data_IF_140467195059
#
_entry.id   IF_140467195059
#
_cell.length_a   1.000
_cell.length_b   1.000
_cell.length_c   1.000
_cell.angle_alpha   90.00
_cell.angle_beta   90.00
_cell.angle_gamma   90.00
#
_symmetry.space_group_name_H-M   'P 1'
#
loop_
_entity.id
_entity.type
_entity.pdbx_description
1 polymer ?
#
# COMPACT_ATOMS: atom_id res chain seq x y z
N UNK A 1 18.15 -8.59 -25.00
CA UNK A 1 16.94 -8.46 -23.57
C UNK A 1 16.88 -7.62 -22.87
N UNK A 2 16.02 -7.31 -22.57
CA UNK A 2 15.60 -6.19 -21.28
C UNK A 2 16.17 -6.81 -20.18
N UNK A 3 17.02 -6.06 -19.09
CA UNK A 3 16.99 -6.73 -17.96
C UNK A 3 16.77 -5.38 -16.66
N UNK A 4 16.16 -6.36 -16.02
CA UNK A 4 15.14 -5.69 -14.79
C UNK A 4 16.31 -5.62 -13.75
N UNK A 5 15.91 -5.07 -12.88
CA UNK A 5 16.98 -4.97 -11.37
C UNK A 5 16.24 -5.58 -10.65
N UNK A 6 14.72 -5.51 -10.79
CA UNK A 6 13.74 -6.07 -9.85
C UNK A 6 12.74 -6.87 -10.43
N UNK A 7 12.41 -7.82 -10.03
CA UNK A 7 11.03 -8.61 -10.61
C UNK A 7 10.24 -8.87 -9.12
N UNK A 8 8.86 -8.62 -9.38
CA UNK A 8 7.64 -8.62 -8.67
C UNK A 8 7.33 -10.23 -8.52
N UNK A 9 6.66 -10.93 -7.71
CA UNK A 9 6.08 -12.14 -7.69
C UNK A 9 4.79 -12.00 -6.35
N UNK A 10 3.87 -12.17 -7.27
CA UNK A 10 2.51 -11.93 -6.15
C UNK A 10 1.22 -12.19 -6.63
N UNK A 11 0.46 -12.79 -6.00
CA UNK A 11 -0.87 -12.93 -6.44
C UNK A 11 -1.53 -11.75 -6.39
N UNK A 12 -2.96 -11.71 -7.04
CA UNK A 12 -3.56 -10.88 -7.82
C UNK A 12 -4.03 -10.03 -6.69
N UNK A 13 -4.52 -10.69 -6.00
CA UNK A 13 -5.41 -10.00 -4.54
C UNK A 13 -4.07 -9.43 -3.35
N UNK A 14 -2.85 -9.39 -3.78
CA UNK A 14 -1.89 -8.60 -3.16
C UNK A 14 -1.67 -7.08 -3.75
N UNK A 15 -2.25 -7.38 -5.39
CA UNK A 15 -1.92 -6.30 -5.98
C UNK A 15 -2.04 -4.68 -5.93
N UNK A 16 -2.79 -4.34 -4.56
CA UNK A 16 -2.87 -3.25 -4.38
C UNK A 16 -1.62 -2.65 -3.33
N UNK A 17 -0.73 -3.76 -2.77
CA UNK A 17 0.48 -3.05 -2.33
C UNK A 17 1.52 -3.61 -3.06
N UNK A 18 1.64 -4.37 -3.95
CA UNK A 18 2.71 -4.67 -4.70
C UNK A 18 2.64 -3.12 -5.96
N UNK A 19 1.43 -2.90 -6.62
CA UNK A 19 1.40 -2.12 -7.36
C UNK A 19 2.08 -0.38 -7.03
N UNK A 20 2.29 -0.60 -5.38
CA UNK A 20 2.64 1.21 -4.77
C UNK A 20 4.17 0.71 -4.60
N UNK A 21 4.72 -0.75 -4.29
CA UNK A 21 5.90 -0.58 -4.55
C UNK A 21 6.77 -0.69 -6.15
N UNK A 22 5.60 -0.95 -7.17
CA UNK A 22 6.05 -1.13 -8.56
C UNK A 22 6.29 0.23 -8.75
N UNK A 23 5.28 1.50 -8.85
CA UNK A 23 5.44 2.54 -8.84
C UNK A 23 6.67 3.11 -8.24
N UNK A 24 6.79 3.08 -6.75
CA UNK A 24 7.93 3.68 -5.99
C UNK A 24 9.57 3.36 -6.30
N UNK A 25 9.41 2.30 -6.96
CA UNK A 25 10.74 1.98 -7.58
C UNK A 25 11.26 2.56 -9.03
N UNK A 26 9.99 2.43 -10.00
CA UNK A 26 9.74 2.94 -11.05
C UNK A 26 10.34 4.70 -10.97
N UNK A 27 9.82 5.42 -10.17
CA UNK A 27 9.81 6.72 -9.75
C UNK A 27 11.82 6.84 -9.00
N UNK A 28 11.92 6.25 -8.79
CA UNK A 28 13.49 5.56 -8.25
C UNK A 28 14.06 5.74 -9.79
N UNK A 29 13.94 5.34 -10.63
CA UNK A 29 14.59 4.98 -11.72
C UNK A 29 15.09 3.51 -11.63
N UNK A 30 14.59 2.54 -10.98
CA UNK A 30 14.53 1.42 -10.83
C UNK A 30 13.60 0.65 -12.19
N UNK A 31 14.79 -0.50 -12.60
CA UNK A 31 13.69 -1.67 -13.69
C UNK A 31 12.90 -2.22 -12.98
N UNK A 32 11.96 -2.21 -13.09
CA UNK A 32 11.00 -3.31 -12.23
C UNK A 32 10.04 -4.46 -13.64
N UNK A 33 10.24 -5.98 -13.44
CA UNK A 33 8.92 -6.25 -14.09
C UNK A 33 7.85 -6.54 -13.12
N UNK A 34 7.01 -5.97 -13.33
CA UNK A 34 5.94 -5.83 -13.41
C UNK A 34 4.67 -6.15 -13.79
N UNK A 35 3.86 -7.14 -13.69
CA UNK A 35 2.87 -7.59 -15.41
C UNK A 35 2.02 -6.80 -15.83
N UNK A 36 1.59 -5.73 -14.91
CA UNK A 36 0.79 -4.58 -15.47
C UNK A 36 1.42 -3.28 -16.82
N UNK A 37 2.59 -3.51 -15.77
CA UNK A 37 3.50 -2.37 -17.18
C UNK A 37 3.82 -3.28 -18.43
N UNK A 38 3.28 -4.68 -18.78
CA UNK A 38 4.44 -5.38 -19.54
C UNK A 38 2.94 -6.51 -20.45
N UNK A 39 1.50 -5.92 -20.20
CA UNK A 39 0.80 -6.52 -20.64
C UNK A 39 0.44 -7.10 -21.91
N UNK A 40 0.76 -6.24 -23.38
CA UNK A 40 1.35 -6.29 -24.22
C UNK A 40 2.58 -6.99 -24.40
N UNK A 41 3.55 -7.51 -23.52
CA UNK A 41 4.19 -8.59 -23.99
C UNK A 41 4.08 -10.07 -23.64
N UNK A 42 2.74 -9.95 -22.78
CA UNK A 42 2.83 -10.76 -21.80
C UNK A 42 1.48 -11.40 -22.85
N UNK A 43 0.73 -10.78 -23.51
CA UNK A 43 -0.54 -11.15 -24.39
C UNK A 43 -0.56 -12.51 -24.81
N UNK A 44 -1.39 -13.72 -24.76
CA UNK A 44 -0.88 -14.86 -25.22
C UNK A 44 0.21 -15.53 -25.04
N UNK A 45 1.32 -15.24 -23.95
CA UNK A 45 2.22 -15.88 -23.38
C UNK A 45 1.87 -17.06 -22.14
N UNK A 46 1.99 -18.00 -22.35
CA UNK A 46 2.32 -18.61 -20.97
C UNK A 46 3.16 -17.69 -20.04
N UNK A 47 2.11 -17.37 -19.06
CA UNK A 47 3.30 -16.22 -17.86
C UNK A 47 3.79 -17.37 -17.27
N UNK A 48 3.64 -18.18 -17.01
CA UNK A 48 4.00 -19.07 -16.22
C UNK A 48 5.96 -19.73 -16.58
N UNK A 49 5.72 -19.71 -17.76
CA UNK A 49 7.37 -19.97 -18.37
C UNK A 49 7.98 -18.89 -18.63
N UNK A 50 7.24 -17.88 -19.01
CA UNK A 50 7.74 -16.19 -19.04
C UNK A 50 8.43 -15.75 -17.67
N UNK A 51 7.33 -16.23 -16.45
CA UNK A 51 7.91 -15.86 -15.18
C UNK A 51 9.59 -16.12 -14.66
N UNK A 52 9.54 -17.50 -15.24
CA UNK A 52 10.82 -18.58 -14.49
C UNK A 52 11.85 -18.00 -15.40
N UNK A 53 11.65 -17.47 -16.95
CA UNK A 53 13.07 -16.83 -17.39
C UNK A 53 13.47 -15.51 -17.28
N UNK A 54 12.48 -14.80 -16.91
CA UNK A 54 12.48 -13.85 -15.91
C UNK A 54 13.60 -13.73 -14.62
N UNK A 55 12.94 -14.90 -13.60
CA UNK A 55 13.72 -14.71 -13.05
C UNK A 55 15.14 -15.66 -12.72
N UNK A 56 15.05 -16.08 -13.89
CA UNK A 56 16.64 -16.83 -13.89
C UNK A 56 17.38 -16.10 -14.82
N UNK A 57 17.34 -15.50 -15.29
CA UNK A 57 18.26 -15.06 -16.37
C UNK A 57 17.85 -13.44 -16.60
N UNK A 58 16.62 -12.53 -16.25
CA UNK A 58 16.86 -10.95 -16.68
C UNK A 58 16.62 -10.25 -15.35
N UNK A 59 16.20 -10.82 -14.40
CA UNK A 59 16.12 -10.09 -13.23
C UNK A 59 17.75 -10.05 -12.39
N UNK A 60 18.18 -8.85 -11.43
CA UNK A 60 18.98 -9.10 -10.39
C UNK A 60 18.11 -9.50 -9.03
N UNK A 61 16.99 -9.37 -8.43
CA UNK A 61 16.50 -9.61 -7.58
C UNK A 61 15.49 -10.00 -7.79
N UNK A 62 14.48 -11.12 -7.69
CA UNK A 62 12.81 -11.62 -6.98
C UNK A 62 12.27 -11.58 -6.25
N UNK A 63 11.33 -10.12 -5.98
CA UNK A 63 10.91 -10.15 -4.43
C UNK A 63 9.39 -10.76 -4.87
N UNK A 64 9.43 -12.43 -3.80
CA UNK A 64 7.97 -12.86 -3.97
C UNK A 64 7.25 -12.79 -2.66
N UNK A 65 6.38 -12.06 -2.86
CA UNK A 65 5.40 -11.73 -1.88
C UNK A 65 4.15 -12.51 -1.72
N UNK A 66 4.40 -13.23 -0.41
CA UNK A 66 4.17 -14.92 0.20
C UNK A 66 2.81 -14.25 0.96
N UNK A 67 1.55 -14.58 0.51
CA UNK A 67 0.43 -14.86 1.07
C UNK A 67 -0.05 -15.93 0.82
N UNK A 68 -1.54 -16.08 1.91
CA UNK A 68 -2.11 -17.70 1.54
C UNK A 68 -2.68 -17.87 0.15
N UNK A 69 -3.15 -16.31 -0.87
CA UNK A 69 -3.30 -16.09 -1.76
C UNK A 69 -2.32 -16.67 -3.31
N UNK A 70 -1.23 -16.18 -2.75
CA UNK A 70 -0.01 -16.37 -3.35
C UNK A 70 0.39 -17.78 -3.74
N UNK A 71 0.26 -18.85 -2.64
CA UNK A 71 0.12 -20.15 -2.23
C UNK A 71 -0.59 -20.78 -3.24
N UNK A 72 -1.78 -20.54 -2.87
CA UNK A 72 -3.23 -20.75 -3.42
C UNK A 72 -3.26 -21.12 -4.94
N UNK A 73 -2.85 -19.91 -5.60
CA UNK A 73 -2.95 -19.67 -7.09
C UNK A 73 -1.65 -19.83 -7.99
N UNK A 74 -0.52 -19.37 -7.19
CA UNK A 74 0.78 -19.60 -7.89
C UNK A 74 0.77 -21.13 -7.53
N UNK A 75 1.17 -21.37 -6.62
CA UNK A 75 1.77 -22.51 -6.12
C UNK A 75 0.95 -23.90 -6.06
N UNK A 76 -0.38 -24.23 -6.63
CA UNK A 76 -1.69 -25.00 -6.59
C UNK A 76 -1.36 -25.98 -7.05
N UNK A 77 -0.62 -25.94 -8.25
CA UNK A 77 -0.12 -27.50 -8.95
C UNK A 77 0.97 -28.07 -8.82
N UNK A 78 1.06 -29.13 -8.68
CA UNK A 78 1.66 -30.28 -7.93
C UNK A 78 3.00 -30.25 -9.11
N UNK A 79 3.05 -30.16 -10.36
CA UNK A 79 4.04 -30.61 -11.08
C UNK A 79 4.94 -29.39 -11.23
N UNK A 80 4.06 -28.38 -11.18
CA UNK A 80 4.77 -27.01 -10.87
C UNK A 80 5.92 -26.52 -9.84
N UNK A 81 4.84 -27.22 -8.76
CA UNK A 81 5.89 -26.73 -7.47
C UNK A 81 7.55 -27.49 -7.55
N UNK A 82 7.34 -28.33 -7.48
CA UNK A 82 8.63 -29.15 -8.14
C UNK A 82 10.00 -28.04 -9.22
N UNK A 83 9.40 -27.87 -9.97
CA UNK A 83 10.24 -26.92 -11.01
C UNK A 83 10.42 -25.73 -10.26
N UNK A 84 9.75 -25.25 -9.40
CA UNK A 84 9.54 -24.13 -8.84
C UNK A 84 10.69 -24.30 -7.58
N UNK A 85 10.21 -24.90 -6.77
CA UNK A 85 11.06 -25.15 -5.84
C UNK A 85 12.96 -25.54 -5.99
N UNK A 86 12.65 -26.01 -6.92
CA UNK A 86 14.32 -26.25 -7.66
C UNK A 86 14.78 -24.89 -8.26
N UNK A 87 13.92 -24.25 -8.88
CA UNK A 87 14.47 -22.98 -9.24
C UNK A 87 14.25 -21.81 -7.87
N UNK A 88 14.10 -22.12 -7.13
CA UNK A 88 14.26 -20.85 -5.86
C UNK A 88 15.09 -21.51 -5.28
N UNK A 89 15.38 -22.92 -5.18
CA UNK A 89 16.60 -23.54 -4.61
C UNK A 89 18.33 -23.02 -5.24
N UNK A 90 18.02 -23.01 -6.40
CA UNK A 90 19.34 -22.60 -7.31
C UNK A 90 18.90 -21.02 -7.33
N UNK A 91 18.11 -20.50 -6.97
CA UNK A 91 18.37 -19.03 -7.08
C UNK A 91 18.58 -18.23 -5.60
N UNK A 92 18.74 -18.80 -4.59
CA UNK A 92 18.94 -18.40 -3.23
C UNK A 92 19.19 -17.16 -3.25
N UNK A 93 20.41 -16.56 -3.33
CA UNK A 93 21.28 -15.24 -3.45
C UNK A 93 20.24 -13.80 -3.75
N UNK A 94 19.59 -13.99 -4.89
CA UNK A 94 18.35 -13.18 -5.08
C UNK A 94 17.33 -13.39 -5.37
N UNK A 95 16.47 -14.13 -4.36
CA UNK A 95 15.24 -14.19 -4.18
C UNK A 95 15.14 -13.52 -2.94
N UNK A 96 14.30 -12.55 -2.70
CA UNK A 96 14.12 -11.96 -1.71
C UNK A 96 12.75 -11.99 -0.82
N UNK A 97 12.35 -12.86 -0.20
CA UNK A 97 11.30 -13.43 0.77
C UNK A 97 10.84 -12.11 1.24
N UNK A 98 9.16 -11.85 0.94
CA UNK A 98 8.37 -10.98 1.53
C UNK A 98 6.61 -10.83 2.05
N UNK A 99 6.59 -11.06 3.14
CA UNK A 99 5.41 -12.07 3.68
C UNK A 99 4.39 -11.12 3.97
N UNK A 100 3.32 -11.64 3.84
CA UNK A 100 1.83 -10.66 4.43
C UNK A 100 1.47 -11.34 5.16
N UNK A 101 1.58 -12.91 5.66
CA UNK A 101 1.12 -13.55 6.39
C UNK A 101 2.21 -14.87 6.85
N UNK A 102 1.76 -15.53 8.06
CA UNK A 102 2.49 -16.96 7.84
C UNK A 102 2.40 -18.24 6.77
N UNK A 103 2.20 -17.39 6.17
CA UNK A 103 2.18 -18.70 4.63
C UNK A 103 3.37 -19.30 4.78
N UNK A 104 3.09 -20.54 4.35
CA UNK A 104 4.81 -21.36 3.72
C UNK A 104 4.57 -21.63 3.25
N UNK A 105 5.93 -21.40 1.72
CA UNK A 105 5.89 -21.77 0.11
C UNK A 105 7.32 -23.17 0.43
N UNK A 106 6.52 -23.76 -0.21
CA UNK A 106 7.70 -25.37 -0.31
C UNK A 106 8.96 -24.63 -1.76
N UNK A 107 10.47 -25.00 -0.87
CA UNK A 107 11.05 -24.50 -1.70
C UNK A 107 11.69 -23.03 -1.01
N UNK A 108 11.53 -22.53 -0.59
CA UNK A 108 11.91 -21.24 0.56
C UNK A 108 12.27 -22.09 2.13
N UNK A 109 13.30 -22.16 2.19
CA UNK A 109 13.56 -22.77 3.51
C UNK A 109 13.11 -21.56 4.61
N UNK A 110 12.49 -22.10 5.73
CA UNK A 110 12.58 -21.33 7.03
C UNK A 110 13.90 -20.47 7.39
N UNK A 111 15.03 -21.00 7.11
CA UNK A 111 16.47 -20.56 7.79
C UNK A 111 16.55 -18.99 6.74
N UNK A 112 15.69 -18.52 5.82
CA UNK A 112 16.06 -17.94 4.85
C UNK A 112 15.67 -16.46 5.45
N UNK A 113 16.09 -15.51 5.46
CA UNK A 113 15.43 -14.07 6.51
C UNK A 113 14.42 -13.54 5.16
N UNK A 114 13.44 -12.97 5.97
CA UNK A 114 12.17 -12.82 5.10
C UNK A 114 11.57 -11.29 5.64
N UNK A 115 11.15 -10.55 5.22
CA UNK A 115 10.78 -9.05 5.48
C UNK A 115 9.20 -9.40 6.04
N UNK A 116 8.83 -8.99 6.63
CA UNK A 116 6.97 -8.90 7.48
C UNK A 116 6.61 -7.63 6.67
N UNK A 117 5.81 -7.88 5.48
CA UNK A 117 4.70 -6.71 5.37
C UNK A 117 3.53 -6.62 6.34
N UNK A 118 3.34 -6.74 7.08
CA UNK A 118 2.47 -6.44 8.38
C UNK A 118 3.01 -5.33 8.91
N UNK A 119 4.12 -5.12 8.95
CA UNK A 119 4.89 -4.07 9.88
C UNK A 119 5.48 -3.00 8.83
N UNK A 120 5.38 -3.07 7.34
CA UNK A 120 6.15 -2.12 6.36
C UNK A 120 5.36 -1.66 5.43
N UNK A 121 5.42 -0.37 4.98
CA UNK A 121 4.72 -0.15 4.35
C UNK A 121 5.60 -0.26 2.76
N UNK A 122 4.80 0.12 1.49
CA UNK A 122 5.44 -0.01 0.56
C UNK A 122 6.98 0.77 0.04
N UNK A 123 6.47 2.03 0.96
CA UNK A 123 7.99 3.00 0.68
C UNK A 123 8.99 2.09 1.43
N UNK A 124 8.93 1.81 2.43
CA UNK A 124 10.00 1.36 3.43
C UNK A 124 10.47 -0.08 3.04
N UNK A 125 9.98 -0.81 2.04
CA UNK A 125 10.11 -1.86 1.13
C UNK A 125 10.97 -1.80 -0.19
N UNK A 126 10.59 -0.14 -0.58
CA UNK A 126 10.95 -0.29 -1.77
C UNK A 126 13.03 0.44 -1.02
N UNK A 127 12.68 0.79 -0.07
CA UNK A 127 14.27 1.21 0.42
C UNK A 127 15.01 0.48 0.67
N UNK A 128 14.69 -0.93 1.90
CA UNK A 128 15.20 -1.86 1.77
C UNK A 128 15.85 -2.27 0.90
N UNK A 129 15.13 -2.60 -0.69
CA UNK A 129 15.09 -2.95 -2.43
C UNK A 129 16.10 -2.01 -2.66
N UNK A 130 16.19 -0.40 -2.47
CA UNK A 130 17.48 0.59 -2.85
C UNK A 130 18.54 -0.05 -2.22
N UNK A 131 18.79 -0.50 -1.14
CA UNK A 131 19.87 -0.70 -0.32
C UNK A 131 20.52 -1.99 -1.38
N UNK A 132 19.70 -3.39 -1.01
CA UNK A 132 19.94 -3.79 -1.54
C UNK A 132 20.55 -3.94 -3.06
N UNK A 133 20.14 -3.05 -3.73
CA UNK A 133 20.67 -2.77 -4.97
C UNK A 133 21.70 -2.00 -4.93
N UNK A 134 22.78 -1.48 -4.13
CA UNK A 134 23.34 -0.45 -3.53
C UNK A 134 23.15 1.03 -4.10
N UNK A 135 21.68 1.52 -4.21
CA UNK A 135 21.79 2.10 -4.76
C UNK A 135 21.29 3.70 -3.13
N UNK A 136 21.52 4.82 -3.18
CA UNK A 136 21.29 5.31 -2.19
C UNK A 136 19.80 5.28 -2.06
N UNK A 137 19.43 5.20 -0.72
CA UNK A 137 18.20 4.79 0.27
C UNK A 137 17.52 6.30 0.49
N UNK A 138 17.72 7.54 -0.43
CA UNK A 138 17.40 8.45 0.40
C UNK A 138 16.14 8.86 -0.56
N UNK A 139 15.57 9.60 0.53
CA UNK A 139 13.71 10.28 0.17
C UNK A 139 14.55 11.35 -0.50
N UNK A 140 14.26 10.51 -2.28
CA UNK A 140 14.38 11.95 -3.06
C UNK A 140 13.24 12.72 -2.86
N UNK A 141 13.47 14.07 -2.80
CA UNK A 141 12.67 15.10 -2.59
C UNK A 141 12.05 15.62 -4.09
N UNK A 142 12.87 14.76 -5.15
CA UNK A 142 12.59 15.14 -6.75
C UNK A 142 11.54 14.15 -7.21
N UNK A 143 10.32 14.60 -7.59
CA UNK A 143 9.55 14.00 -8.84
C UNK A 143 8.15 13.16 -7.98
N UNK A 144 7.89 13.06 -6.59
CA UNK A 144 6.04 12.94 -5.74
C UNK A 144 5.35 14.05 -6.87
N UNK A 145 4.87 13.70 -7.92
CA UNK A 145 4.05 14.59 -8.24
C UNK A 145 3.18 15.04 -7.24
N UNK A 146 3.26 16.24 -6.96
CA UNK A 146 2.37 17.01 -6.07
C UNK A 146 1.09 16.50 -5.80
N UNK A 147 0.96 15.12 -4.74
CA UNK A 147 -0.59 14.74 -4.12
C UNK A 147 -1.54 16.14 -4.25
N UNK A 148 -2.52 16.29 -4.65
CA UNK A 148 -3.62 17.41 -4.28
C UNK A 148 -3.66 17.94 -2.65
N UNK A 149 -3.86 19.08 -2.51
CA UNK A 149 -3.79 19.67 -1.04
C UNK A 149 -4.51 20.62 -0.44
N UNK A 150 -4.91 20.39 0.71
CA UNK A 150 -5.55 21.37 1.58
C UNK A 150 -5.03 21.52 2.47
N UNK A 151 -4.36 23.11 2.68
CA UNK A 151 -3.79 23.42 4.05
C UNK A 151 -4.35 23.62 5.19
N UNK A 152 -5.59 23.82 5.49
CA UNK A 152 -6.41 24.02 6.32
C UNK A 152 -6.93 22.78 7.26
N UNK A 153 -6.64 23.34 8.38
CA UNK A 153 -6.85 22.07 9.25
C UNK A 153 -8.23 21.43 9.53
N UNK A 154 -9.35 22.04 8.73
CA UNK A 154 -10.58 21.24 8.84
C UNK A 154 -11.13 21.92 7.70
N UNK A 155 -12.25 21.07 7.05
CA UNK A 155 -12.80 21.12 5.81
C UNK A 155 -13.35 20.17 4.92
N UNK A 156 -13.39 19.89 3.76
CA UNK A 156 -14.06 19.11 2.98
C UNK A 156 -13.20 18.54 1.84
N UNK A 157 -12.51 17.59 1.48
CA UNK A 157 -11.78 17.22 0.29
C UNK A 157 -12.09 16.18 -0.37
N UNK A 158 -12.76 16.34 -1.61
CA UNK A 158 -12.68 15.55 -2.96
C UNK A 158 -11.64 15.67 -3.77
N UNK A 159 -11.87 14.18 -4.42
CA UNK A 159 -10.70 14.38 -5.32
C UNK A 159 -10.73 12.85 -6.14
N UNK A 160 -9.99 12.64 -7.01
CA UNK A 160 -10.12 11.17 -8.44
C UNK A 160 -9.17 10.45 -6.65
N UNK A 161 -9.45 9.59 -6.34
CA UNK A 161 -8.71 8.73 -5.80
C UNK A 161 -7.89 7.40 -6.60
N UNK A 162 -7.98 7.49 -8.01
CA UNK A 162 -7.27 6.66 -8.69
C UNK A 162 -6.21 7.30 -9.09
N UNK A 163 -5.91 8.56 -9.21
CA UNK A 163 -4.98 9.40 -9.33
C UNK A 163 -4.20 10.03 -8.14
N UNK A 164 -2.81 9.90 -8.31
CA UNK A 164 -2.02 10.24 -7.32
C UNK A 164 -1.57 9.05 -6.49
N UNK A 165 -1.84 8.27 -6.72
CA UNK A 165 -1.48 6.73 -6.21
C UNK A 165 -2.54 6.60 -4.64
N UNK A 166 -3.62 7.15 -5.06
CA UNK A 166 -4.77 7.46 -3.81
C UNK A 166 -4.26 8.52 -2.59
N UNK A 167 -3.34 8.98 -3.34
CA UNK A 167 -2.78 10.54 -1.82
C UNK A 167 -3.13 11.53 -2.08
N UNK A 168 -3.53 12.19 -1.01
CA UNK A 168 -4.27 13.22 -0.79
C UNK A 168 -3.56 13.93 0.55
N UNK A 169 -3.45 15.12 0.86
CA UNK A 169 -3.06 16.46 1.62
C UNK A 169 -3.78 17.02 2.17
N UNK A 170 -3.84 16.83 3.37
CA UNK A 170 -4.75 17.80 4.47
C UNK A 170 -3.41 18.14 5.24
N UNK A 171 -4.00 19.28 6.03
CA UNK A 171 -3.20 20.35 7.15
C UNK A 171 -2.00 20.61 6.67
N UNK A 172 -1.04 21.06 7.33
CA UNK A 172 0.48 21.84 6.91
C UNK A 172 1.54 21.64 8.15
N UNK A 173 2.71 21.53 7.61
CA UNK A 173 3.96 21.62 8.38
C UNK A 173 3.55 20.26 9.88
N UNK A 174 3.56 20.73 10.92
CA UNK A 174 3.44 19.39 11.97
C UNK A 174 1.81 19.23 11.92
N UNK A 175 1.37 19.25 11.23
CA UNK A 175 -0.40 18.92 11.35
C UNK A 175 -0.51 17.88 9.82
N UNK A 176 0.76 18.25 8.81
CA UNK A 176 -0.09 17.27 7.79
C UNK A 176 -0.08 16.06 8.23
N UNK A 177 -0.97 15.75 7.38
CA UNK A 177 -1.46 14.04 6.64
C UNK A 177 -1.60 13.57 5.40
N UNK A 178 -0.47 13.16 4.88
CA UNK A 178 -0.69 12.63 3.47
C UNK A 178 -1.76 11.00 3.65
N UNK A 179 -2.68 11.34 3.47
CA UNK A 179 -3.98 10.45 3.44
C UNK A 179 -3.57 9.64 2.15
N UNK A 180 -4.07 8.05 2.48
CA UNK A 180 -3.80 6.75 0.91
C UNK A 180 -4.88 6.03 1.14
N UNK A 181 -5.50 6.10 -0.03
CA UNK A 181 -6.59 5.23 -0.30
C UNK A 181 -6.79 4.60 -1.78
N UNK A 182 -7.44 3.26 -1.22
CA UNK A 182 -7.86 2.85 -2.84
C UNK A 182 -9.13 2.18 -3.08
N UNK A 183 -9.50 1.49 -3.78
CA UNK A 183 -11.08 0.39 -3.89
C UNK A 183 -10.83 -0.77 -3.16
N UNK A 184 -12.40 -0.41 -1.63
CA UNK A 184 -12.48 -1.64 -1.20
C UNK A 184 -13.76 -2.29 -2.05
N UNK A 185 -15.15 -1.62 -2.31
CA UNK A 185 -16.14 -1.95 -2.80
C UNK A 185 -17.06 -0.45 -2.84
N UNK A 186 -18.51 -1.01 -3.21
CA UNK A 186 -19.24 0.10 -3.92
C UNK A 186 -19.82 0.99 -2.77
N UNK A 187 -19.56 0.91 -1.76
CA UNK A 187 -19.99 1.57 -0.21
C UNK A 187 -19.05 1.56 0.79
N UNK A 188 -17.58 1.15 0.22
CA UNK A 188 -16.31 1.15 1.42
C UNK A 188 -15.09 1.61 0.44
N UNK A 189 -14.11 2.35 1.07
CA UNK A 189 -12.90 2.23 0.88
C UNK A 189 -11.67 2.18 1.70
N UNK A 190 -10.33 1.65 1.39
CA UNK A 190 -9.63 1.70 2.20
C UNK A 190 -8.66 2.50 2.46
N UNK A 191 -8.44 2.46 3.61
CA UNK A 191 -7.29 3.92 4.27
C UNK A 191 -6.13 2.95 4.98
N UNK A 192 -5.00 3.72 4.28
CA UNK A 192 -3.88 3.06 4.68
C UNK A 192 -2.81 3.51 5.48
N UNK A 193 -1.67 3.52 6.65
CA UNK A 193 -0.57 4.00 6.74
C UNK A 193 0.48 4.33 6.14
N UNK A 194 0.38 3.62 4.65
CA UNK A 194 1.34 3.91 3.50
C UNK A 194 1.95 5.10 3.21
N UNK A 195 1.87 6.53 4.26
CA UNK A 195 2.79 7.43 3.80
C UNK A 195 3.64 7.97 4.58
N UNK A 196 4.63 8.46 4.68
CA UNK A 196 5.65 8.93 5.91
C UNK A 196 5.01 9.89 6.87
N UNK A 197 3.89 10.88 6.58
CA UNK A 197 3.20 11.70 7.41
C UNK A 197 1.72 10.90 8.53
N UNK A 198 1.83 9.40 7.96
CA UNK A 198 0.98 9.11 8.77
C UNK A 198 1.20 7.44 9.59
N UNK A 199 1.14 7.41 10.50
CA UNK A 199 1.52 6.45 11.82
C UNK A 199 0.71 5.27 12.36
N UNK A 200 -0.56 5.54 11.80
CA UNK A 200 -1.54 5.09 12.83
C UNK A 200 -2.86 5.02 11.84
N UNK A 201 -3.96 4.41 11.57
CA UNK A 201 -5.26 4.58 10.86
C UNK A 201 -6.09 3.83 11.72
N UNK A 202 -7.12 4.20 12.06
CA UNK A 202 -8.27 3.24 13.19
C UNK A 202 -9.52 3.79 12.20
N UNK A 203 -10.48 2.87 12.72
CA UNK A 203 -12.30 3.36 12.96
C UNK A 203 -12.85 4.00 14.08
N UNK A 204 -13.50 4.48 14.06
CA UNK A 204 -14.52 5.09 15.05
C UNK A 204 -15.96 3.96 15.51
N UNK A 205 -16.50 3.86 16.69
CA UNK A 205 -17.62 3.10 16.22
C UNK A 205 -18.51 3.37 14.96
N UNK A 206 -19.15 2.25 14.50
CA UNK A 206 -20.54 2.19 13.99
C UNK A 206 -21.34 3.51 14.56
N UNK A 207 -21.82 4.23 13.31
CA UNK A 207 -22.73 5.36 13.97
C UNK A 207 -22.36 6.24 14.68
N UNK A 208 -21.10 6.44 15.58
CA UNK A 208 -20.24 7.17 16.56
C UNK A 208 -20.58 8.57 15.61
N UNK A 209 -20.62 9.55 16.41
CA UNK A 209 -20.50 10.94 15.51
C UNK A 209 -19.05 11.15 16.15
N UNK A 210 -18.62 12.84 16.17
CA UNK A 210 -17.37 13.05 15.89
C UNK A 210 -16.91 13.53 17.16
N UNK A 211 -18.54 14.12 17.74
CA UNK A 211 -18.27 14.41 19.88
C UNK A 211 -18.17 13.25 20.78
N UNK A 212 -18.50 12.07 20.07
CA UNK A 212 -18.53 10.45 21.01
C UNK A 212 -16.88 9.97 20.66
N UNK A 213 -15.96 10.72 19.98
CA UNK A 213 -14.33 10.25 19.59
C UNK A 213 -14.13 11.02 20.99
N UNK A 214 -13.87 10.88 22.11
CA UNK A 214 -12.93 11.45 23.58
C UNK A 214 -11.84 11.06 23.40
N UNK A 215 -11.25 10.11 22.79
CA UNK A 215 -9.83 9.40 22.92
C UNK A 215 -9.38 9.13 21.77
N UNK A 216 -8.68 9.88 20.96
CA UNK A 216 -8.67 9.07 19.35
C UNK A 216 -7.05 7.93 20.25
N UNK A 217 -6.36 7.68 21.12
CA UNK A 217 -5.33 7.28 21.23
C UNK A 217 -5.75 5.56 21.76
N UNK A 218 -7.64 5.85 22.58
CA UNK A 218 -8.09 4.39 22.36
C UNK A 218 -8.58 3.77 21.43
N UNK A 219 -8.26 4.22 20.36
CA UNK A 219 -8.92 3.35 19.36
C UNK A 219 -7.98 2.38 18.70
N UNK A 220 -8.23 1.24 17.60
CA UNK A 220 -7.50 0.13 17.58
C UNK A 220 -6.37 1.01 16.33
N UNK A 221 -5.02 1.00 16.20
CA UNK A 221 -4.44 1.64 15.61
C UNK A 221 -3.48 -0.30 15.00
N UNK A 222 -3.68 -0.71 15.48
CA UNK A 222 -3.24 -2.41 15.11
C UNK A 222 -3.09 -2.93 13.73
N UNK A 223 -3.71 -2.46 12.84
CA UNK A 223 -3.86 -2.54 11.40
C UNK A 223 -3.02 -1.48 10.86
N UNK A 224 -2.08 -1.57 9.50
CA UNK A 224 -2.20 -0.94 8.28
C UNK A 224 -2.98 -0.88 7.21
N UNK A 225 -3.94 -1.33 7.70
CA UNK A 225 -5.25 -1.13 6.79
C UNK A 225 -6.32 -0.63 7.56
N UNK A 226 -7.70 0.20 7.07
CA UNK A 226 -8.81 0.09 7.54
C UNK A 226 -9.53 0.09 6.56
N UNK A 227 -10.93 -0.65 6.40
CA UNK A 227 -12.27 -0.61 5.47
C UNK A 227 -13.03 0.56 5.68
N UNK A 228 -12.93 1.55 5.40
CA UNK A 228 -14.29 2.52 5.69
C UNK A 228 -15.42 2.38 4.97
N UNK A 229 -16.36 2.73 5.63
CA UNK A 229 -18.10 2.95 4.98
C UNK A 229 -18.61 4.43 4.72
N UNK A 230 -19.45 4.64 4.05
CA UNK A 230 -19.80 5.88 4.06
C UNK A 230 -20.16 6.51 5.47
N UNK A 231 -20.42 7.55 5.75
CA UNK A 231 -20.79 8.21 7.29
C UNK A 231 -19.67 7.50 8.60
N UNK A 232 -18.20 6.51 8.31
CA UNK A 232 -18.05 6.55 9.15
C UNK A 232 -16.57 7.43 9.31
N UNK A 233 -16.23 7.44 10.40
CA UNK A 233 -15.15 8.31 10.90
C UNK A 233 -13.75 7.38 10.67
N UNK A 234 -12.83 8.05 9.81
CA UNK A 234 -11.65 7.39 10.50
C UNK A 234 -10.80 8.37 10.86
N UNK A 235 -9.77 7.86 12.17
CA UNK A 235 -9.19 8.52 12.62
C UNK A 235 -7.89 8.01 12.23
N UNK A 236 -6.62 9.40 12.27
CA UNK A 236 -5.62 9.41 11.84
C UNK A 236 -4.59 9.54 13.00
N UNK A 237 -3.53 8.88 12.89
CA UNK A 237 -2.24 9.94 13.38
C UNK A 237 -0.98 9.71 12.92
N UNK A 238 -0.85 11.35 13.09
CA UNK A 238 0.34 11.62 12.40
C UNK A 238 2.11 11.05 13.06
N UNK A 239 3.39 11.37 12.76
CA UNK A 239 4.77 11.21 12.97
C UNK A 239 5.18 12.07 13.93
N UNK A 240 4.00 13.50 13.99
CA UNK A 240 4.03 14.60 15.20
C UNK A 240 3.74 14.31 15.95
N UNK A 241 2.54 13.11 16.50
CA UNK A 241 1.91 12.78 17.88
C UNK A 241 0.53 13.88 17.38
N UNK A 242 0.25 14.23 16.25
CA UNK A 242 -1.15 14.86 16.19
C UNK A 242 -2.32 13.84 15.69
N UNK A 243 -3.69 14.16 15.78
CA UNK A 243 -4.79 13.54 15.22
C UNK A 243 -5.73 14.15 14.37
N UNK A 244 -6.20 13.41 13.81
CA UNK A 244 -6.79 14.02 12.56
C UNK A 244 -8.11 12.86 12.11
N UNK A 245 -9.41 13.42 12.54
CA UNK A 245 -10.74 12.61 12.26
C UNK A 245 -11.40 12.74 10.74
N UNK A 246 -11.67 11.91 9.97
CA UNK A 246 -12.49 12.10 8.62
C UNK A 246 -13.38 11.12 8.45
N UNK A 247 -14.42 11.81 7.97
CA UNK A 247 -16.00 11.45 8.18
C UNK A 247 -16.40 10.86 6.57
N UNK A 248 -16.21 10.16 5.83
CA UNK A 248 -16.85 9.71 5.02
C UNK A 248 -18.12 9.86 3.76
N UNK A 249 -18.04 10.97 2.86
CA UNK A 249 -19.69 11.17 2.52
C UNK A 249 -19.50 11.03 0.93
N UNK A 250 -18.63 10.53 0.50
CA UNK A 250 -18.74 10.13 -1.03
C UNK A 250 -18.12 8.92 -1.56
N UNK A 251 -18.02 8.16 -2.08
CA UNK A 251 -17.12 6.98 -2.55
C UNK A 251 -18.02 6.66 -3.98
N UNK A 252 -17.15 6.89 -5.09
CA UNK A 252 -17.87 6.73 -6.57
C UNK A 252 -16.52 5.75 -6.96
N UNK A 253 -17.20 5.14 -7.46
CA UNK A 253 -16.57 3.37 -8.46
C UNK A 253 -16.16 3.57 -10.32
N UNK A 254 -15.55 3.94 -11.02
CA UNK A 254 -15.66 3.60 -12.18
C UNK A 254 -15.63 2.82 -12.63
N UNK A 255 -15.53 1.38 -12.22
CA UNK A 255 -15.80 0.08 -12.37
C UNK A 255 -17.02 -0.51 -12.05
N UNK A 256 -17.98 0.35 -11.73
CA UNK A 256 -19.25 0.01 -11.25
C UNK A 256 -20.03 0.60 -12.05
N UNK A 257 -20.27 1.60 -12.56
CA UNK A 257 -21.48 2.50 -13.29
C UNK A 257 -21.15 4.11 -13.00
N UNK A 258 -20.16 4.52 -12.25
CA UNK A 258 -19.85 5.54 -12.06
C UNK A 258 -19.16 6.50 -13.08
N UNK A 259 -19.04 7.80 -13.11
CA UNK A 259 -18.46 8.68 -14.18
C UNK A 259 -16.33 8.85 -13.83
N UNK A 260 -16.38 8.18 -12.56
CA UNK A 260 -15.32 8.74 -11.81
C UNK A 260 -14.66 7.69 -10.92
N UNK A 261 -13.85 7.66 -10.41
CA UNK A 261 -13.46 7.33 -9.00
C UNK A 261 -13.43 8.27 -8.35
N UNK A 262 -14.08 8.22 -6.89
CA UNK A 262 -14.26 9.66 -6.18
C UNK A 262 -14.31 8.93 -4.88
N UNK A 263 -13.69 9.87 -3.91
CA UNK A 263 -13.09 10.15 -2.69
C UNK A 263 -13.95 11.33 -1.87
N UNK A 264 -14.97 11.81 -1.35
CA UNK A 264 -14.88 13.26 -0.59
C UNK A 264 -15.50 12.22 0.87
N UNK A 265 -14.29 13.42 1.91
CA UNK A 265 -14.65 13.60 3.15
C UNK A 265 -14.57 14.76 3.68
N UNK A 266 -15.26 14.69 5.31
CA UNK A 266 -14.67 15.80 6.08
C UNK A 266 -14.32 15.47 6.87
N UNK A 267 -13.11 16.78 7.38
CA UNK A 267 -11.82 16.59 7.89
C UNK A 267 -11.99 17.28 9.24
N UNK A 268 -10.93 17.60 10.40
CA UNK A 268 -10.83 17.58 11.18
C UNK A 268 -9.33 17.42 11.70
N UNK A 269 -8.65 18.76 12.42
CA UNK A 269 -7.32 17.99 12.93
C UNK A 269 -7.23 18.96 14.02
N UNK A 270 -6.74 18.03 15.21
CA UNK A 270 -7.01 18.62 16.43
C UNK A 270 -5.12 19.34 16.97
N UNK A 271 -4.84 20.59 16.28
CA UNK A 271 -3.62 21.66 16.77
C UNK A 271 -3.31 21.35 18.08
N UNK A 272 -3.61 21.27 19.26
CA UNK A 272 -3.40 21.44 20.88
C UNK A 272 -2.49 20.35 21.06
N UNK A 273 -2.48 18.81 20.66
CA UNK A 273 -2.32 18.02 20.63
C UNK A 273 -3.30 16.63 21.52
N UNK A 274 -4.37 17.59 21.44
CA UNK A 274 -5.72 17.27 22.61
C UNK A 274 -5.78 15.52 21.74
N UNK A 275 -6.29 14.62 22.35
CA UNK A 275 -6.73 13.77 21.61
C UNK A 275 -8.52 13.36 21.42
N UNK A 276 -9.24 14.72 22.23
CA UNK A 276 -10.39 14.74 22.45
C UNK A 276 -11.33 15.48 21.29
N UNK A 277 -12.01 14.85 20.34
CA UNK A 277 -12.69 15.53 19.26
C UNK A 277 -14.01 16.32 19.98
N UNK A 278 -14.47 15.96 20.93
CA UNK A 278 -15.52 16.50 21.45
C UNK A 278 -15.66 18.30 21.73
N UNK A 279 -14.20 18.69 21.70
CA UNK A 279 -14.16 20.05 21.85
C UNK A 279 -14.72 20.64 20.78
N UNK A 280 -14.59 20.25 19.68
CA UNK A 280 -14.95 20.94 18.44
C UNK A 280 -15.98 21.07 18.28
N UNK A 281 -16.67 22.03 18.19
CA UNK A 281 -17.84 23.10 17.58
C UNK A 281 -18.24 22.73 16.39
N UNK A 282 -18.85 22.48 15.61
CA UNK A 282 -18.96 21.76 14.88
C UNK A 282 -20.73 23.45 14.62
N UNK A 283 -19.82 24.02 13.84
CA UNK A 283 -21.00 25.60 13.29
C UNK A 283 -20.90 25.31 12.15
#
# INVERSE_FOLDING_TARGET
MKSYEVALSFAGEDRAYVAMVADELKHRGISVFYDDYEKSELWGKNLYEHLIEVYQKTAQFVVIFISKHYREKVWANHERRAAQARALNESREYVLPARFDDTEIEGILPTIGYIDLRRLSPIEVTLLLCEKLGRPATLSKAHAVPSPRVPSTSGVARFNYSNHNGRFRIGDGAFEFETVWSKAGDASIYCYTDSLSVRGVALASRGAKLEDIKDADALDYSSRVRTAELARFVVLQNQNGFSAALEILEIADDTRGDAEDLLSFRYWILKDGSKDFSIISLS
#
